data_IF_753814697480
#
_entry.id   IF_753814697480
#
_cell.length_a   1.000
_cell.length_b   1.000
_cell.length_c   1.000
_cell.angle_alpha   90.00
_cell.angle_beta   90.00
_cell.angle_gamma   90.00
#
_symmetry.space_group_name_H-M   'P 1'
#
loop_
_entity.id
_entity.type
_entity.pdbx_description
1 polymer ?
#
# COMPACT_ATOMS: atom_id res chain seq x y z
N UNK A 1 -38.20 3.90 0.57
CA UNK A 1 -37.45 4.32 0.25
C UNK A 1 -36.21 3.58 0.65
N UNK A 2 -35.34 3.49 -0.33
CA UNK A 2 -33.90 2.58 -0.04
C UNK A 2 -33.59 2.81 0.72
N UNK A 3 -32.33 2.63 1.78
CA UNK A 3 -31.87 3.34 2.97
C UNK A 3 -30.62 3.51 1.87
N UNK A 4 -30.29 4.47 2.06
CA UNK A 4 -28.61 5.57 1.72
C UNK A 4 -27.42 5.11 2.91
N UNK A 5 -27.40 3.90 3.38
CA UNK A 5 -26.30 3.55 3.44
C UNK A 5 -25.24 3.56 2.38
N UNK A 6 -24.82 4.58 2.15
CA UNK A 6 -23.66 4.07 1.05
C UNK A 6 -22.48 3.58 1.34
N UNK A 7 -22.66 2.70 0.15
CA UNK A 7 -21.55 1.93 -0.17
C UNK A 7 -19.92 2.12 -0.33
N UNK A 8 -19.46 1.64 0.30
CA UNK A 8 -18.43 1.15 0.83
C UNK A 8 -17.65 0.46 -0.43
N UNK A 9 -16.63 1.08 -1.26
CA UNK A 9 -16.48 -0.01 -2.30
C UNK A 9 -15.70 -0.67 -1.54
N UNK A 10 -16.08 -2.30 -2.27
CA UNK A 10 -14.64 -3.45 -1.65
C UNK A 10 -13.74 -3.72 -2.61
N UNK A 11 -12.38 -4.09 -2.53
CA UNK A 11 -11.80 -5.42 -3.03
C UNK A 11 -11.24 -6.19 -2.58
N UNK A 12 -10.57 -6.81 -3.52
CA UNK A 12 -9.68 -7.82 -2.96
C UNK A 12 -8.32 -8.04 -4.05
N UNK A 13 -7.43 -8.67 -3.46
CA UNK A 13 -6.45 -9.03 -3.75
C UNK A 13 -6.30 -10.59 -4.99
N UNK A 14 -6.17 -9.96 -6.32
CA UNK A 14 -5.90 -10.88 -7.12
C UNK A 14 -4.82 -11.11 -7.11
N UNK A 15 -4.93 -12.98 -6.90
CA UNK A 15 -3.37 -13.48 -6.70
C UNK A 15 -3.46 -14.64 -7.79
N UNK A 16 -2.44 -15.40 -8.59
CA UNK A 16 -2.26 -15.87 -9.12
C UNK A 16 -3.41 -17.37 -9.31
N UNK A 17 -3.62 -17.98 -8.37
CA UNK A 17 -4.65 -19.15 -7.78
C UNK A 17 -5.89 -18.68 -8.00
N UNK A 18 -6.18 -17.60 -8.10
CA UNK A 18 -7.52 -16.94 -8.36
C UNK A 18 -7.80 -16.63 -9.40
N UNK A 19 -7.42 -16.66 -10.91
CA UNK A 19 -7.25 -15.83 -11.89
C UNK A 19 -8.22 -16.73 -12.60
N UNK A 20 -8.47 -17.71 -12.61
CA UNK A 20 -9.34 -18.43 -13.41
C UNK A 20 -10.80 -18.76 -12.53
N UNK A 21 -10.82 -18.82 -11.13
CA UNK A 21 -11.87 -18.99 -10.25
C UNK A 21 -12.61 -17.64 -10.67
N UNK A 22 -11.79 -16.64 -10.45
CA UNK A 22 -12.65 -14.51 -11.04
C UNK A 22 -12.85 -15.02 -12.21
N UNK A 23 -12.65 -15.69 -13.23
CA UNK A 23 -13.07 -15.57 -14.72
C UNK A 23 -13.97 -16.58 -14.96
N UNK A 24 -14.10 -17.71 -14.04
CA UNK A 24 -15.31 -18.90 -14.62
C UNK A 24 -16.51 -18.38 -13.34
N UNK A 25 -16.52 -17.81 -12.25
CA UNK A 25 -17.60 -17.48 -11.87
C UNK A 25 -17.74 -16.20 -11.09
N UNK A 26 -17.38 -15.15 -11.92
CA UNK A 26 -17.47 -13.12 -12.02
C UNK A 26 -17.90 -13.04 -10.82
N UNK A 27 -17.08 -13.47 -9.24
CA UNK A 27 -17.57 -12.70 -8.62
C UNK A 27 -18.09 -11.74 -8.10
N UNK A 28 -18.88 -10.62 -6.96
CA UNK A 28 -19.48 -9.80 -6.81
C UNK A 28 -18.51 -9.23 -6.03
N UNK A 29 -17.83 -8.18 -6.78
CA UNK A 29 -16.66 -7.49 -5.87
C UNK A 29 -16.40 -6.17 -6.63
N UNK A 30 -16.22 -5.11 -5.84
CA UNK A 30 -16.25 -3.86 -6.73
C UNK A 30 -15.00 -2.97 -7.50
N UNK A 31 -13.77 -3.89 -7.07
CA UNK A 31 -12.37 -3.79 -7.76
C UNK A 31 -11.63 -4.89 -7.66
N UNK A 32 -10.23 -5.57 -8.16
CA UNK A 32 -9.09 -5.96 -7.98
C UNK A 32 -8.02 -5.33 -7.51
N UNK A 33 -7.49 -5.39 -6.68
CA UNK A 33 -5.88 -4.94 -6.53
C UNK A 33 -4.66 -6.18 -6.92
N UNK A 34 -3.22 -5.84 -7.54
CA UNK A 34 -2.43 -6.60 -8.17
C UNK A 34 -1.36 -6.35 -7.51
N UNK A 35 -0.49 -7.21 -7.70
CA UNK A 35 1.27 -6.78 -7.35
C UNK A 35 1.58 -6.41 -8.60
N UNK A 36 1.77 -5.37 -8.92
CA UNK A 36 2.44 -4.70 -10.03
C UNK A 36 3.86 -5.58 -10.92
N UNK A 37 4.53 -5.51 -10.37
CA UNK A 37 5.79 -6.17 -10.46
C UNK A 37 5.52 -7.78 -11.16
N UNK A 38 4.52 -8.73 -10.77
CA UNK A 38 3.94 -9.77 -11.02
C UNK A 38 3.65 -9.95 -12.66
N UNK A 39 2.94 -8.96 -13.05
CA UNK A 39 2.64 -8.43 -14.42
C UNK A 39 3.98 -8.07 -15.31
N UNK A 40 5.05 -7.34 -15.17
CA UNK A 40 6.05 -6.63 -15.62
C UNK A 40 6.56 -8.19 -16.71
N UNK A 41 6.22 -8.07 -17.50
CA UNK A 41 6.28 -8.84 -18.98
C UNK A 41 5.86 -8.21 -20.35
N UNK A 42 6.68 -8.83 -21.06
CA UNK A 42 6.44 -8.25 -22.69
C UNK A 42 5.04 -8.72 -23.09
N UNK A 43 4.63 -10.05 -22.31
CA UNK A 43 3.32 -10.65 -23.57
C UNK A 43 2.85 -12.18 -21.73
N UNK A 44 2.06 -12.88 -22.27
CA UNK A 44 1.98 -14.42 -21.67
C UNK A 44 1.05 -14.06 -20.93
N UNK A 45 0.53 -15.52 -20.46
CA UNK A 45 -0.60 -16.03 -19.76
C UNK A 45 -1.59 -15.25 -18.71
N UNK A 46 -0.38 -14.33 -18.04
CA UNK A 46 -0.80 -13.31 -17.00
C UNK A 46 -1.42 -12.53 -17.58
N UNK A 47 -0.76 -11.57 -18.41
CA UNK A 47 -1.18 -10.52 -19.27
C UNK A 47 -2.61 -10.64 -19.64
N UNK A 48 -2.86 -12.24 -20.89
CA UNK A 48 -4.03 -12.56 -21.00
C UNK A 48 -5.13 -12.59 -19.99
N UNK A 49 -4.61 -13.22 -18.68
CA UNK A 49 -5.46 -13.25 -17.89
C UNK A 49 -6.22 -11.27 -17.47
N UNK A 50 -5.20 -10.64 -17.34
CA UNK A 50 -5.41 -9.60 -16.76
C UNK A 50 -6.23 -8.91 -17.40
N UNK A 51 -5.72 -8.75 -18.71
CA UNK A 51 -7.19 -7.70 -20.13
C UNK A 51 -8.21 -8.57 -19.91
N UNK A 52 -8.40 -10.22 -19.60
CA UNK A 52 -10.19 -10.60 -19.11
C UNK A 52 -10.68 -9.80 -18.21
N UNK A 53 -10.03 -9.84 -16.91
CA UNK A 53 -10.36 -9.65 -15.62
C UNK A 53 -10.64 -7.94 -15.63
N UNK A 54 -10.00 -7.19 -16.48
CA UNK A 54 -10.23 -5.57 -16.36
C UNK A 54 -11.19 -5.42 -17.38
N UNK A 55 -11.31 -6.57 -18.29
CA UNK A 55 -13.01 -6.17 -18.84
C UNK A 55 -14.18 -6.09 -18.47
N UNK A 56 -14.32 -6.20 -16.98
CA UNK A 56 -15.61 -6.99 -16.13
C UNK A 56 -14.76 -5.97 -15.12
N UNK A 57 -13.57 -5.80 -14.35
CA UNK A 57 -13.24 -5.10 -12.77
C UNK A 57 -12.63 -4.00 -13.29
N UNK A 58 -13.03 -2.99 -12.36
CA UNK A 58 -11.57 -1.98 -12.30
C UNK A 58 -10.48 -2.61 -11.52
N UNK A 59 -8.93 -1.86 -11.75
CA UNK A 59 -8.21 -2.41 -10.97
C UNK A 59 -7.08 -1.34 -10.18
N UNK A 60 -7.04 -1.90 -9.15
CA UNK A 60 -6.01 -1.23 -8.15
C UNK A 60 -4.63 -1.81 -8.67
N UNK A 61 -3.67 -0.65 -8.91
CA UNK A 61 -2.18 -1.47 -9.06
C UNK A 61 -1.20 -0.88 -7.87
N UNK A 62 -0.62 -1.74 -7.24
CA UNK A 62 -0.04 -2.00 -5.94
C UNK A 62 1.50 -2.01 -5.87
N UNK A 63 2.22 -1.49 -6.18
CA UNK A 63 4.10 -1.67 -6.54
C UNK A 63 4.66 -2.02 -5.18
N UNK A 64 5.70 -2.79 -5.03
CA UNK A 64 6.66 -2.58 -4.06
C UNK A 64 8.06 -2.50 -4.38
N UNK A 65 8.29 -2.14 -5.88
CA UNK A 65 9.71 -1.73 -6.28
C UNK A 65 9.67 -0.52 -7.17
N UNK A 66 9.29 0.73 -7.02
CA UNK A 66 9.45 1.91 -6.88
C UNK A 66 10.52 2.45 -6.34
N UNK A 67 10.91 1.94 -5.23
CA UNK A 67 11.48 2.24 -3.98
C UNK A 67 11.91 3.64 -3.83
N UNK A 68 10.93 4.27 -3.46
CA UNK A 68 10.72 5.53 -3.47
C UNK A 68 12.14 6.36 -1.83
N UNK A 69 12.21 5.62 -1.11
CA UNK A 69 12.89 6.05 -0.17
C UNK A 69 14.58 6.09 -0.94
N UNK A 70 14.37 5.40 -1.89
CA UNK A 70 16.18 5.18 -2.37
C UNK A 70 16.93 6.58 -2.60
N UNK A 71 17.72 6.96 -1.78
CA UNK A 71 18.89 8.16 -2.08
C UNK A 71 19.46 8.09 -3.65
N UNK A 72 19.85 6.94 -4.46
CA UNK A 72 20.55 6.74 -5.51
C UNK A 72 19.13 7.28 -6.76
N UNK A 73 17.86 7.28 -6.54
CA UNK A 73 16.67 7.90 -7.10
C UNK A 73 16.20 6.64 -7.56
N UNK A 74 15.35 6.45 -8.75
CA UNK A 74 14.21 5.39 -9.21
C UNK A 74 14.89 5.19 -10.36
N UNK A 75 14.82 3.84 -10.19
CA UNK A 75 15.21 3.27 -11.69
C UNK A 75 14.45 2.94 -13.08
N UNK A 76 14.85 3.75 -13.89
CA UNK A 76 14.15 4.13 -15.07
C UNK A 76 13.53 3.12 -16.12
N UNK A 77 14.74 1.84 -15.71
CA UNK A 77 13.54 0.58 -16.65
C UNK A 77 12.34 0.61 -16.03
N UNK A 78 12.57 0.03 -14.60
CA UNK A 78 11.14 -0.15 -13.25
C UNK A 78 10.10 0.76 -14.08
N UNK A 79 10.11 2.32 -13.88
CA UNK A 79 9.67 3.41 -14.28
C UNK A 79 8.83 2.87 -15.43
N UNK A 80 9.69 2.53 -16.67
CA UNK A 80 9.08 2.31 -18.04
C UNK A 80 8.09 1.12 -18.11
N UNK A 81 8.58 0.13 -17.04
CA UNK A 81 7.99 -0.98 -17.45
C UNK A 81 6.45 -0.81 -16.73
N UNK A 82 6.41 -0.36 -15.46
CA UNK A 82 5.51 -0.28 -14.61
C UNK A 82 4.24 0.74 -15.87
N UNK A 83 5.22 1.68 -16.18
CA UNK A 83 4.46 2.79 -17.06
C UNK A 83 3.25 2.25 -18.02
N UNK A 84 4.44 1.19 -18.85
CA UNK A 84 3.16 0.59 -20.13
C UNK A 84 2.42 -0.09 -19.43
N UNK A 85 2.22 -0.91 -18.18
CA UNK A 85 1.59 -1.43 -17.25
C UNK A 85 -0.32 -0.52 -17.35
N UNK A 86 0.44 0.86 -16.65
CA UNK A 86 -0.43 1.94 -15.93
C UNK A 86 -1.26 2.61 -17.49
N UNK A 87 -0.42 2.39 -18.89
CA UNK A 87 -0.96 3.41 -19.96
C UNK A 87 -2.15 2.01 -20.22
N UNK A 88 -1.80 0.58 -20.36
CA UNK A 88 -2.89 -0.24 -20.73
C UNK A 88 -4.03 -0.51 -20.44
N UNK A 89 -3.82 -0.34 -18.40
CA UNK A 89 -4.69 -1.12 -17.87
C UNK A 89 -6.02 -0.14 -17.23
N UNK A 90 -4.87 1.49 -17.15
CA UNK A 90 -5.45 2.61 -16.63
C UNK A 90 -6.19 2.61 -15.04
N UNK A 91 -5.20 1.58 -14.69
CA UNK A 91 -6.21 1.39 -12.91
C UNK A 91 -6.63 2.84 -12.11
N UNK A 92 -7.86 2.15 -11.28
CA UNK A 92 -8.06 3.57 -10.69
C UNK A 92 -7.14 3.91 -9.81
N UNK A 93 -6.59 3.21 -8.62
CA UNK A 93 -5.54 3.60 -7.87
C UNK A 93 -4.57 2.93 -8.14
N UNK A 94 -3.20 3.83 -7.58
CA UNK A 94 -2.05 3.44 -8.01
C UNK A 94 -0.73 3.69 -6.77
N UNK A 95 -0.24 2.19 -6.26
CA UNK A 95 0.13 2.89 -4.77
C UNK A 95 1.63 1.84 -4.59
N UNK A 96 2.28 2.24 -3.62
CA UNK A 96 3.97 1.89 -3.24
C UNK A 96 4.05 2.52 -2.08
N UNK A 97 4.89 1.70 -1.19
CA UNK A 97 5.29 2.01 -0.21
C UNK A 97 6.17 3.03 0.44
N UNK A 98 5.61 3.17 1.56
CA UNK A 98 6.99 4.12 2.68
C UNK A 98 8.45 3.76 2.70
N UNK A 99 9.15 3.08 1.88
CA UNK A 99 10.57 2.06 2.08
C UNK A 99 11.29 2.73 0.82
N UNK A 100 12.58 1.72 0.81
CA UNK A 100 13.20 1.52 -0.31
C UNK A 100 13.53 0.01 -0.49
N UNK A 101 13.56 -0.36 -2.11
CA UNK A 101 14.17 -1.31 -2.04
C UNK A 101 15.29 -1.67 -3.23
N UNK A 102 15.89 -1.00 -3.05
CA UNK A 102 16.99 -0.51 -4.52
C UNK A 102 18.02 -0.13 -4.33
N UNK A 103 18.95 0.21 -4.30
CA UNK A 103 20.24 0.77 -4.52
C UNK A 103 21.08 0.38 -5.30
N UNK A 104 21.74 1.42 -6.12
CA UNK A 104 22.99 1.88 -7.41
C UNK A 104 23.48 0.55 -6.83
N UNK A 105 24.14 0.02 -5.72
CA UNK A 105 25.71 -0.82 -4.99
C UNK A 105 24.62 -2.13 -5.28
N UNK A 106 23.57 -2.84 -4.62
CA UNK A 106 23.05 -3.83 -4.63
C UNK A 106 22.33 -4.17 -5.16
N UNK A 107 21.89 -3.65 -6.19
CA UNK A 107 20.48 -3.90 -6.91
C UNK A 107 19.47 -3.58 -6.39
N UNK A 108 18.27 -4.63 -6.93
CA UNK A 108 16.82 -4.71 -6.25
C UNK A 108 17.03 -6.03 -4.84
N UNK A 109 16.20 -5.43 -4.09
CA UNK A 109 15.64 -6.35 -2.91
C UNK A 109 14.80 -6.69 -3.84
N UNK A 110 14.19 -7.91 -2.95
CA UNK A 110 12.23 -8.31 -2.85
C UNK A 110 11.79 -7.69 -1.40
N UNK A 111 12.54 -7.34 -0.50
CA UNK A 111 12.34 -6.25 0.85
C UNK A 111 11.66 -4.93 0.68
N UNK A 112 10.58 -4.80 1.38
CA UNK A 112 10.53 -3.61 2.08
C UNK A 112 11.95 -3.28 3.32
N UNK A 113 12.70 -2.09 2.75
CA UNK A 113 13.79 -1.88 3.73
C UNK A 113 13.57 -0.27 4.24
N UNK A 114 13.57 -0.32 5.91
CA UNK A 114 12.66 0.97 6.36
C UNK A 114 13.79 2.21 5.81
N UNK A 115 13.20 2.98 6.42
CA UNK A 115 13.95 4.73 6.73
C UNK A 115 13.73 4.92 7.57
N UNK A 116 15.24 5.80 7.75
CA UNK A 116 15.25 6.72 8.70
C UNK A 116 14.30 7.89 8.42
N UNK A 117 13.46 8.39 9.89
CA UNK A 117 12.77 9.00 9.31
C UNK A 117 13.60 10.58 9.73
N UNK A 118 14.13 11.57 8.72
CA UNK A 118 14.96 12.42 9.00
C UNK A 118 14.22 13.33 7.80
N UNK A 119 14.40 14.62 8.25
CA UNK A 119 14.45 15.74 7.32
C UNK A 119 15.18 15.46 5.96
N UNK A 120 16.37 14.48 6.01
CA UNK A 120 17.03 14.59 4.60
C UNK A 120 16.51 13.22 4.19
N UNK A 121 16.03 12.20 4.70
CA UNK A 121 14.96 11.48 4.26
C UNK A 121 14.17 11.98 3.58
N UNK A 122 13.20 12.74 3.99
CA UNK A 122 11.86 13.02 3.63
C UNK A 122 12.13 14.02 2.40
N UNK A 123 13.20 14.67 2.27
CA UNK A 123 13.29 15.57 0.85
C UNK A 123 13.80 14.43 0.13
N UNK A 124 14.13 13.54 0.20
CA UNK A 124 14.79 12.38 -0.81
C UNK A 124 13.41 11.58 -1.44
N UNK A 125 12.82 11.37 -0.54
CA UNK A 125 11.29 11.01 -0.58
C UNK A 125 10.35 12.06 -1.51
N UNK A 126 9.99 12.86 -0.96
CA UNK A 126 8.89 13.93 -1.89
C UNK A 126 9.73 13.90 -3.02
N UNK A 127 11.03 14.16 -3.28
CA UNK A 127 11.36 14.44 -4.75
C UNK A 127 11.28 13.46 -5.58
N UNK A 128 11.33 12.05 -5.62
CA UNK A 128 11.44 10.43 -5.97
C UNK A 128 9.86 10.99 -6.19
N UNK A 129 8.67 10.91 -5.47
CA UNK A 129 7.42 10.84 -5.52
C UNK A 129 7.09 11.70 -6.65
N UNK A 130 7.66 12.90 -6.70
CA UNK A 130 7.08 13.99 -7.51
C UNK A 130 7.60 13.50 -8.76
N UNK A 131 8.94 13.23 -9.21
CA UNK A 131 9.78 12.35 -10.53
C UNK A 131 8.78 11.64 -10.66
N UNK A 132 7.88 10.76 -9.84
CA UNK A 132 7.06 9.23 -10.28
C UNK A 132 6.33 9.63 -10.90
N UNK A 133 5.30 10.70 -10.10
CA UNK A 133 3.99 11.65 -10.41
C UNK A 133 4.09 11.80 -11.12
N UNK A 134 5.15 12.86 -11.86
CA UNK A 134 5.38 13.36 -13.32
C UNK A 134 5.51 12.63 -14.19
N UNK A 135 6.34 11.49 -13.99
CA UNK A 135 6.63 10.30 -15.39
C UNK A 135 5.57 9.74 -15.57
N UNK A 136 4.32 8.92 -14.89
CA UNK A 136 3.74 8.66 -14.13
C UNK A 136 2.42 9.16 -14.95
N UNK A 137 2.22 10.76 -15.09
CA UNK A 137 1.03 11.17 -15.13
C UNK A 137 -0.31 10.95 -14.10
N UNK A 138 -0.11 10.71 -13.35
CA UNK A 138 -0.84 10.34 -12.29
C UNK A 138 -0.47 10.28 -10.55
N UNK A 139 -1.33 10.54 -9.66
CA UNK A 139 -1.31 10.12 -8.34
C UNK A 139 -0.72 9.08 -7.91
N UNK A 140 0.10 9.18 -7.00
CA UNK A 140 0.53 7.90 -6.25
C UNK A 140 0.01 8.00 -4.91
N UNK A 141 -0.46 6.96 -4.33
CA UNK A 141 -0.89 6.34 -2.67
C UNK A 141 0.45 6.02 -2.46
N UNK A 142 1.06 6.44 -1.51
CA UNK A 142 1.96 6.10 -0.35
C UNK A 142 1.28 5.13 0.81
N UNK A 143 1.64 3.83 1.24
CA UNK A 143 1.47 3.44 2.44
C UNK A 143 2.28 3.05 3.22
N UNK A 144 1.74 3.35 4.33
CA UNK A 144 2.88 3.05 5.83
C UNK A 144 2.91 1.85 5.53
N UNK A 145 4.38 1.50 6.21
CA UNK A 145 4.60 -0.18 5.72
C UNK A 145 4.66 -0.65 7.55
N UNK A 146 4.85 -2.02 7.83
CA UNK A 146 4.71 -2.80 9.39
C UNK A 146 5.73 -2.34 9.24
N UNK A 147 6.17 -2.30 10.96
CA UNK A 147 7.48 -1.76 11.30
C UNK A 147 8.22 -3.25 12.38
N UNK A 148 9.46 -3.73 12.16
CA UNK A 148 9.95 -4.93 12.86
C UNK A 148 11.26 -4.12 13.53
N UNK A 149 12.12 -2.89 13.14
CA UNK A 149 13.15 -2.12 13.94
C UNK A 149 12.88 -0.69 13.89
N UNK A 150 13.28 -0.04 14.64
CA UNK A 150 13.08 1.71 15.03
C UNK A 150 15.00 2.14 14.70
N UNK A 151 14.69 2.80 14.22
CA UNK A 151 16.35 3.65 14.53
C UNK A 151 16.41 4.92 15.40
N UNK A 152 17.22 4.56 16.03
CA UNK A 152 17.56 5.95 16.89
C UNK A 152 17.97 7.49 16.05
N UNK A 153 18.76 7.25 15.47
CA UNK A 153 18.49 8.60 14.42
C UNK A 153 17.27 9.35 13.94
N UNK A 154 16.31 8.46 14.21
CA UNK A 154 14.63 8.88 13.67
C UNK A 154 14.35 9.77 14.85
N UNK A 155 14.31 11.54 14.01
CA UNK A 155 13.34 12.42 15.34
C UNK A 155 12.10 13.23 14.56
N UNK A 156 11.71 12.10 13.91
CA UNK A 156 10.36 12.28 12.81
C UNK A 156 9.56 11.56 13.68
N UNK A 157 8.59 11.34 13.86
CA UNK A 157 7.67 10.29 13.94
C UNK A 157 7.06 9.47 12.76
N UNK A 158 6.86 8.40 12.22
CA UNK A 158 6.29 7.69 11.35
C UNK A 158 4.84 8.57 10.35
N UNK A 159 4.03 8.96 11.22
CA UNK A 159 2.77 9.25 10.76
C UNK A 159 3.46 10.49 10.49
N UNK A 160 4.20 11.49 11.42
CA UNK A 160 4.37 12.97 10.77
C UNK A 160 4.84 13.38 9.19
N UNK A 161 6.60 12.00 9.20
CA UNK A 161 7.00 11.69 7.98
C UNK A 161 5.78 11.85 7.08
N UNK A 162 4.66 10.57 7.15
CA UNK A 162 4.15 10.06 5.67
C UNK A 162 3.08 11.48 5.96
N UNK A 163 2.32 11.85 6.91
CA UNK A 163 1.73 13.28 6.36
C UNK A 163 2.63 14.10 5.76
N UNK A 164 3.41 14.55 6.52
CA UNK A 164 4.48 15.48 5.56
C UNK A 164 4.97 15.44 4.05
N UNK A 165 4.82 13.75 3.74
CA UNK A 165 5.22 13.59 2.25
C UNK A 165 3.76 13.97 2.14
N UNK A 166 2.75 13.22 1.78
CA UNK A 166 1.28 13.22 1.04
C UNK A 166 0.93 15.06 1.35
N UNK A 167 1.56 16.12 1.91
CA UNK A 167 1.23 17.32 1.45
C UNK A 167 2.51 17.92 0.46
N UNK A 168 3.82 17.71 0.80
CA UNK A 168 4.88 17.85 0.12
C UNK A 168 5.63 17.77 -1.07
N UNK A 169 5.07 16.31 -1.35
CA UNK A 169 4.58 15.62 -2.46
C UNK A 169 3.61 15.73 -3.72
N UNK A 170 2.38 16.24 -2.66
CA UNK A 170 1.50 16.21 -3.18
C UNK A 170 0.39 15.10 -3.64
N UNK A 171 0.66 13.99 -3.06
CA UNK A 171 0.61 12.45 -2.96
C UNK A 171 -0.75 12.05 -2.09
N UNK A 172 -1.61 10.76 -2.44
CA UNK A 172 -2.48 10.31 -1.57
C UNK A 172 -1.82 9.44 -0.55
N UNK A 173 -2.33 9.02 0.31
CA UNK A 173 -1.84 7.78 1.34
C UNK A 173 -2.93 6.69 0.97
N UNK A 174 -2.25 5.27 0.84
CA UNK A 174 -2.70 4.24 1.61
C UNK A 174 -2.94 3.75 3.00
N UNK A 175 -3.75 3.64 3.52
CA UNK A 175 -3.76 3.32 4.61
C UNK A 175 -3.95 1.93 5.42
N UNK A 176 -2.84 1.11 5.61
CA UNK A 176 -2.96 -0.05 5.95
C UNK A 176 -3.24 0.24 7.81
N UNK A 177 -4.52 -0.61 7.73
CA UNK A 177 -4.83 -0.33 9.52
C UNK A 177 -4.22 -1.53 10.25
N UNK A 178 -4.06 -2.57 9.47
CA UNK A 178 -3.13 -3.91 10.12
C UNK A 178 -1.49 -3.65 10.07
N UNK A 179 -1.04 -3.05 9.41
CA UNK A 179 0.58 -2.65 9.97
C UNK A 179 0.80 -1.84 10.61
N UNK A 180 -0.67 -0.44 10.87
CA UNK A 180 -0.54 0.08 12.22
C UNK A 180 -0.85 -0.79 13.20
N UNK A 181 -1.85 -1.63 13.06
CA UNK A 181 -2.01 -2.36 14.07
C UNK A 181 -0.89 -3.11 14.93
N UNK A 182 0.00 -4.14 14.05
CA UNK A 182 1.56 -4.75 13.93
C UNK A 182 2.60 -4.39 14.74
N UNK A 183 2.81 -2.83 14.09
CA UNK A 183 3.75 -1.91 14.35
C UNK A 183 3.57 -1.36 15.71
N UNK A 184 2.60 -1.05 16.34
CA UNK A 184 1.55 -0.76 17.62
C UNK A 184 1.82 -1.86 18.24
N UNK A 185 1.28 -3.40 18.26
CA UNK A 185 2.12 -4.18 19.33
C UNK A 185 3.43 -4.53 19.09
N UNK A 186 4.39 -4.17 18.05
CA UNK A 186 5.68 -4.70 18.34
C UNK A 186 6.69 -3.27 19.23
N UNK A 187 5.92 -2.11 18.67
CA UNK A 187 6.82 -1.18 19.65
C UNK A 187 5.66 -0.27 20.59
N UNK A 188 4.73 -0.90 20.95
CA UNK A 188 3.75 -0.29 22.57
C UNK A 188 3.30 0.89 22.20
N UNK A 189 2.96 1.54 21.19
CA UNK A 189 2.11 2.62 21.01
C UNK A 189 0.76 2.41 20.45
N UNK A 190 0.02 3.47 20.72
CA UNK A 190 -1.88 3.59 20.46
C UNK A 190 -1.78 3.23 19.25
N UNK A 191 -2.39 2.48 18.52
CA UNK A 191 -2.50 2.72 17.14
C UNK A 191 -3.79 3.62 16.46
N UNK A 192 -4.88 3.64 18.07
CA UNK A 192 -6.03 4.84 17.46
C UNK A 192 -5.55 6.38 17.49
N UNK A 193 -4.16 6.91 18.61
CA UNK A 193 -3.67 7.80 18.29
C UNK A 193 -3.05 8.06 17.38
N UNK A 194 -2.23 7.46 16.61
CA UNK A 194 -1.83 7.18 15.14
C UNK A 194 -2.55 7.41 14.37
N UNK A 195 -3.74 6.97 14.16
CA UNK A 195 -5.16 6.94 13.38
C UNK A 195 -5.87 8.72 13.70
N UNK A 196 -5.74 9.09 14.66
CA UNK A 196 -6.00 10.24 14.86
C UNK A 196 -5.25 11.68 14.49
N UNK A 197 -4.56 10.91 14.59
CA UNK A 197 -3.14 12.19 13.59
C UNK A 197 -2.90 11.69 11.94
N UNK A 198 -3.53 10.99 11.56
CA UNK A 198 -3.10 10.88 10.07
C UNK A 198 -3.71 11.71 9.46
N UNK A 199 -3.26 12.00 8.31
CA UNK A 199 -3.94 13.59 7.33
C UNK A 199 -5.28 12.90 6.43
N UNK A 200 -6.44 12.51 7.19
CA UNK A 200 -7.40 11.94 6.28
C UNK A 200 -8.04 12.43 5.07
N UNK A 201 -7.56 13.70 4.87
CA UNK A 201 -8.13 14.43 3.31
C UNK A 201 -7.44 14.08 2.49
N UNK A 202 -5.56 13.45 2.65
CA UNK A 202 -5.29 12.31 1.76
C UNK A 202 -5.22 10.68 1.23
N UNK A 203 -6.31 10.75 2.31
CA UNK A 203 -6.41 9.12 2.13
C UNK A 203 -7.05 8.85 1.13
N UNK A 204 -7.24 7.81 -0.04
CA UNK A 204 -7.76 7.27 -1.00
C UNK A 204 -7.89 5.69 -1.10
N UNK A 205 -6.98 4.97 -0.46
CA UNK A 205 -7.78 3.52 0.00
C UNK A 205 -7.11 3.03 1.58
N UNK A 206 -7.98 2.45 1.87
CA UNK A 206 -7.64 1.56 3.21
C UNK A 206 -7.49 -0.25 2.84
N UNK A 207 -6.91 -0.63 3.53
CA UNK A 207 -6.37 -1.80 3.50
C UNK A 207 -6.41 -2.43 4.84
N UNK A 208 -6.92 -3.65 5.13
CA UNK A 208 -7.18 -4.76 5.95
C UNK A 208 -6.51 -5.80 5.41
N UNK A 209 -5.76 -5.92 6.39
CA UNK A 209 -5.14 -7.58 6.31
C UNK A 209 -4.81 -8.16 7.31
N UNK A 210 -4.67 -10.12 7.53
CA UNK A 210 -4.30 -10.60 8.81
C UNK A 210 -2.72 -10.40 8.93
N UNK A 211 -2.06 -11.00 10.38
CA UNK A 211 -0.94 -11.15 10.19
C UNK A 211 -0.65 -12.02 11.31
N UNK A 212 0.80 -12.91 11.14
CA UNK A 212 1.16 -13.79 12.09
C UNK A 212 1.81 -13.59 13.23
N UNK A 213 1.61 -14.16 14.36
CA UNK A 213 2.44 -14.17 15.64
C UNK A 213 3.53 -15.23 15.78
N UNK A 214 4.45 -14.59 15.87
CA UNK A 214 6.17 -15.54 15.60
C UNK A 214 6.50 -15.33 17.23
N UNK A 215 6.93 -16.18 18.03
CA UNK A 215 7.41 -16.15 19.12
C UNK A 215 8.45 -16.58 18.79
N UNK A 216 9.73 -15.63 19.70
CA UNK A 216 11.18 -15.99 20.16
C UNK A 216 11.14 -15.86 21.81
N UNK A 217 11.51 -17.28 22.31
CA UNK A 217 11.69 -17.22 23.90
C UNK A 217 10.69 -16.75 24.34
N UNK A 218 10.50 -15.52 25.17
CA UNK A 218 9.25 -14.64 25.66
C UNK A 218 8.68 -13.73 24.92
N UNK A 219 9.01 -13.06 24.13
CA UNK A 219 8.88 -12.40 23.16
C UNK A 219 8.19 -12.86 22.32
N UNK A 220 6.79 -11.98 21.53
CA UNK A 220 6.32 -12.14 20.89
C UNK A 220 6.49 -10.97 19.41
N UNK A 221 6.28 -11.10 18.13
CA UNK A 221 6.56 -10.53 17.04
C UNK A 221 5.73 -10.47 16.46
N UNK A 222 4.89 -9.45 16.08
CA UNK A 222 3.76 -9.41 14.89
C UNK A 222 4.40 -9.51 13.19
N UNK A 223 3.73 -10.24 12.76
CA UNK A 223 4.84 -10.13 11.07
C UNK A 223 3.59 -9.86 10.19
N UNK A 224 3.42 -8.98 9.54
CA UNK A 224 2.65 -8.92 8.26
C UNK A 224 2.43 -9.45 6.78
N UNK A 225 1.57 -10.83 7.30
CA UNK A 225 1.53 -12.02 5.82
C UNK A 225 0.69 -11.85 5.29
N UNK A 226 -0.30 -11.05 5.18
CA UNK A 226 -1.30 -11.37 4.33
C UNK A 226 -1.79 -12.71 4.12
N UNK A 227 -1.51 -13.85 5.43
CA UNK A 227 -1.97 -14.93 4.80
C UNK A 227 -2.77 -15.38 6.08
N UNK A 228 -3.42 -15.10 6.92
CA UNK A 228 -4.71 -14.99 7.91
C UNK A 228 -5.75 -14.24 7.53
N UNK A 229 -6.91 -14.78 8.36
CA UNK A 229 -8.05 -13.69 7.99
C UNK A 229 -8.00 -12.35 8.76
N UNK A 230 -8.10 -11.53 8.67
CA UNK A 230 -8.03 -9.83 9.32
C UNK A 230 -8.51 -10.27 11.06
N UNK A 231 -7.96 -9.81 11.91
CA UNK A 231 -8.48 -10.18 13.54
C UNK A 231 -9.70 -9.06 13.98
N UNK A 232 -10.10 -9.50 14.87
CA UNK A 232 -11.02 -8.65 15.48
C UNK A 232 -10.75 -7.63 15.80
N UNK A 233 -9.31 -7.33 16.42
CA UNK A 233 -9.33 -5.73 16.98
C UNK A 233 -8.76 -5.05 16.05
N UNK A 234 -8.44 -5.56 14.97
CA UNK A 234 -8.25 -4.65 13.18
C UNK A 234 -9.53 -3.80 12.75
N UNK A 235 -10.22 -5.15 12.86
CA UNK A 235 -11.73 -5.15 12.48
C UNK A 235 -12.53 -3.71 13.12
N UNK A 236 -12.45 -3.59 14.66
CA UNK A 236 -12.58 -3.04 15.11
C UNK A 236 -12.22 -1.42 14.79
N UNK A 237 -10.80 -1.27 15.05
CA UNK A 237 -10.39 0.14 14.43
C UNK A 237 -10.34 0.47 12.90
N UNK A 238 -10.32 -0.61 12.41
CA UNK A 238 -11.69 0.05 10.96
C UNK A 238 -12.76 0.55 11.09
N UNK A 239 -13.76 -0.09 12.04
CA UNK A 239 -14.86 0.57 12.13
C UNK A 239 -15.07 1.53 13.01
N UNK A 240 -14.28 2.04 13.68
CA UNK A 240 -13.99 3.05 14.50
C UNK A 240 -13.62 4.15 14.34
N UNK A 241 -12.23 3.70 13.39
CA UNK A 241 -12.20 5.03 12.40
C UNK A 241 -12.99 5.57 11.17
N UNK A 242 -13.29 4.63 10.38
CA UNK A 242 -14.92 4.50 9.68
C UNK A 242 -15.60 5.60 9.97
N UNK A 243 -16.37 4.96 11.29
CA UNK A 243 -17.63 6.21 12.26
C UNK A 243 -17.35 7.32 12.29
N UNK A 244 -16.08 7.10 12.64
CA UNK A 244 -15.53 8.73 13.43
C UNK A 244 -14.92 9.86 12.11
N UNK A 245 -14.75 9.37 11.23
CA UNK A 245 -14.50 10.17 10.33
C UNK A 245 -15.59 10.01 8.72
N UNK A 246 -16.84 9.72 8.88
CA UNK A 246 -17.55 9.21 7.81
C UNK A 246 -16.95 8.98 6.47
N UNK A 247 -16.13 8.26 6.35
CA UNK A 247 -15.38 7.57 5.15
C UNK A 247 -16.17 6.63 4.25
N UNK A 248 -15.88 7.35 3.27
CA UNK A 248 -16.19 6.42 2.12
C UNK A 248 -15.15 6.71 0.50
N UNK A 249 -14.23 5.42 1.71
CA UNK A 249 -12.77 5.01 0.60
C UNK A 249 -12.82 3.59 0.08
N UNK A 250 -12.38 3.41 -1.03
CA UNK A 250 -12.13 2.22 -1.26
C UNK A 250 -11.89 1.24 -0.19
N UNK A 251 -11.35 -0.10 -0.02
CA UNK A 251 -11.13 -0.70 0.68
C UNK A 251 -10.68 -1.78 0.33
N UNK A 252 -9.48 -2.49 0.13
CA UNK A 252 -8.96 -3.43 0.07
C UNK A 252 -9.12 -5.05 1.36
N UNK A 253 -9.44 -6.16 0.78
CA UNK A 253 -9.62 -6.91 2.26
C UNK A 253 -8.40 -8.40 2.05
#
# INVERSE_FOLDING_TARGET
MPDSTSDAIFGLGLRHPHHQHVLQNTPKVDFFEIHTENFIADGGASLDFLDKISDNYPLSFHCVGLSLGSAGGLDKKHLKNTKKLLDRFNPILFSDHLSWSSSPEQGASNDLLPILYTKSALKVFCDNVKRAQDFFGREILIENPSAYLEFEESKISEIDFLNEISVKADCGILLDINNVFVSAKNFGFSPEKYLENINISKIREIHLAGHSVVKYGDQEIRIDTHSTNTCDEVLELYKNFKQKNNLKIPVLV
#
